data_IF_420226883651
#
_entry.id   IF_420226883651
#
_cell.length_a   1.000
_cell.length_b   1.000
_cell.length_c   1.000
_cell.angle_alpha   90.00
_cell.angle_beta   90.00
_cell.angle_gamma   90.00
#
_symmetry.space_group_name_H-M   'P 1'
#
loop_
_entity.id
_entity.type
_entity.pdbx_description
1 polymer ?
#
# COMPACT_ATOMS: atom_id res chain seq x y z
N UNK A 1 -22.68 43.03 6.36
CA UNK A 1 -22.32 41.91 7.43
C UNK A 1 -22.32 40.42 7.04
N UNK A 2 -23.38 40.20 5.81
CA UNK A 2 -24.14 38.78 5.51
C UNK A 2 -22.97 38.40 4.66
N UNK A 3 -22.40 39.33 3.49
CA UNK A 3 -21.22 38.90 2.49
C UNK A 3 -20.23 38.06 3.23
N UNK A 4 -19.57 38.92 4.20
CA UNK A 4 -18.45 38.07 4.92
C UNK A 4 -18.56 36.63 5.41
N UNK A 5 -19.52 36.48 5.68
CA UNK A 5 -19.93 35.42 6.40
C UNK A 5 -20.14 34.40 5.15
N UNK A 6 -20.96 34.43 4.04
CA UNK A 6 -20.69 33.62 2.82
C UNK A 6 -19.56 33.21 2.71
N UNK A 7 -18.62 34.09 1.98
CA UNK A 7 -16.72 34.13 1.52
C UNK A 7 -16.36 33.13 2.73
N UNK A 8 -16.56 33.34 3.73
CA UNK A 8 -15.83 32.42 4.74
C UNK A 8 -15.88 31.23 5.28
N UNK A 9 -17.25 30.65 4.68
CA UNK A 9 -18.08 29.28 4.64
C UNK A 9 -17.67 28.94 3.34
N UNK A 10 -17.94 29.12 2.42
CA UNK A 10 -16.76 28.54 1.13
C UNK A 10 -15.34 28.56 0.90
N UNK A 11 -14.47 29.48 2.14
CA UNK A 11 -12.76 29.56 2.02
C UNK A 11 -12.93 28.12 2.99
N UNK A 12 -13.48 27.85 4.15
CA UNK A 12 -13.59 26.84 4.85
C UNK A 12 -14.35 25.57 3.96
N UNK A 13 -15.22 25.98 3.55
CA UNK A 13 -15.30 24.33 2.66
C UNK A 13 -14.44 24.55 1.39
N UNK A 14 -14.03 24.96 0.90
CA UNK A 14 -12.58 24.93 -0.26
C UNK A 14 -11.54 24.15 0.72
N UNK A 15 -11.20 24.78 2.25
CA UNK A 15 -10.12 24.12 2.65
C UNK A 15 -10.08 23.18 3.30
N UNK A 16 -12.00 22.79 3.86
CA UNK A 16 -12.08 20.77 3.98
C UNK A 16 -11.91 20.51 2.71
N UNK A 17 -12.38 20.70 1.45
CA UNK A 17 -12.28 19.68 0.55
C UNK A 17 -10.78 19.98 0.08
N UNK A 18 -10.15 20.91 0.26
CA UNK A 18 -8.61 20.17 -0.33
C UNK A 18 -7.89 19.46 1.30
N UNK A 19 -8.19 19.35 2.20
CA UNK A 19 -7.80 18.97 2.99
C UNK A 19 -8.44 17.65 3.44
N UNK A 20 -9.67 17.40 3.12
CA UNK A 20 -10.28 16.27 3.14
C UNK A 20 -9.91 15.11 1.92
N UNK A 21 -9.25 15.29 1.08
CA UNK A 21 -8.61 14.42 0.26
C UNK A 21 -7.26 13.94 0.74
N UNK A 22 -7.13 12.92 0.92
CA UNK A 22 -5.80 11.82 0.85
C UNK A 22 -5.03 12.39 -0.04
N UNK A 23 -3.98 13.08 -0.04
CA UNK A 23 -3.16 13.70 -0.87
C UNK A 23 -2.31 12.62 -1.72
N UNK A 24 -2.64 11.64 -2.10
CA UNK A 24 -2.03 10.67 -2.77
C UNK A 24 -2.24 10.23 -3.88
N UNK A 25 -1.94 10.45 -5.22
CA UNK A 25 -1.61 10.37 -6.32
C UNK A 25 -2.72 9.60 -7.06
N UNK A 26 -3.07 9.84 -7.99
CA UNK A 26 -4.57 8.49 -8.22
C UNK A 26 -3.50 7.62 -9.36
N UNK A 27 -2.61 7.78 -9.60
CA UNK A 27 -1.54 6.44 -10.00
C UNK A 27 -0.12 6.65 -9.63
N UNK A 28 0.65 5.17 -9.81
CA UNK A 28 2.09 5.22 -9.43
C UNK A 28 2.19 4.67 -10.71
N UNK A 29 3.75 4.93 -11.04
CA UNK A 29 4.61 4.25 -11.77
C UNK A 29 4.98 3.33 -11.21
N UNK A 30 4.92 1.69 -11.47
CA UNK A 30 5.68 0.28 -10.97
C UNK A 30 6.27 -0.82 -12.20
N UNK A 31 7.46 -0.59 -12.09
CA UNK A 31 8.46 -1.10 -13.13
C UNK A 31 7.64 -0.74 -14.75
N UNK A 32 7.46 0.34 -14.65
CA UNK A 32 6.80 0.45 -16.45
C UNK A 32 6.02 0.57 -15.91
N UNK A 33 4.95 0.14 -15.59
CA UNK A 33 3.28 0.42 -15.71
C UNK A 33 2.84 1.24 -14.91
N UNK A 34 1.57 1.78 -15.16
CA UNK A 34 0.91 2.58 -14.74
C UNK A 34 -0.46 1.75 -13.53
N UNK A 35 -0.36 1.89 -12.55
CA UNK A 35 -0.78 1.32 -11.19
C UNK A 35 -2.04 2.51 -10.64
N UNK A 36 -3.38 2.27 -11.13
CA UNK A 36 -4.63 3.39 -10.60
C UNK A 36 -4.85 3.21 -9.04
N UNK A 37 -5.19 4.06 -8.72
CA UNK A 37 -5.79 4.17 -6.64
C UNK A 37 -6.89 3.35 -6.74
N UNK A 38 -6.99 2.64 -6.13
CA UNK A 38 -8.67 1.90 -6.18
C UNK A 38 -9.50 2.58 -4.88
N UNK A 39 -10.97 2.54 -5.33
CA UNK A 39 -11.96 3.20 -4.79
C UNK A 39 -12.06 3.44 -3.46
N UNK A 40 -11.75 1.94 -2.86
CA UNK A 40 -12.18 1.82 -1.55
C UNK A 40 -10.64 2.09 -0.71
N UNK A 41 -9.78 2.87 -0.89
CA UNK A 41 -8.63 3.28 -0.42
C UNK A 41 -8.76 4.14 0.58
N UNK A 42 -7.25 4.38 1.40
CA UNK A 42 -7.78 5.47 2.33
C UNK A 42 -8.09 5.01 3.99
N UNK A 43 -8.66 4.05 4.26
CA UNK A 43 -8.80 3.43 5.57
C UNK A 43 -8.27 4.44 6.57
N UNK A 44 -9.53 5.03 7.72
CA UNK A 44 -8.73 6.08 8.40
C UNK A 44 -8.67 5.12 9.74
N UNK A 45 -7.66 5.43 10.37
CA UNK A 45 -7.15 4.90 11.60
C UNK A 45 -5.94 5.10 11.99
N UNK A 46 -5.09 4.30 12.91
CA UNK A 46 -3.74 4.55 13.39
C UNK A 46 -2.67 4.40 11.74
N UNK A 47 -3.51 3.83 10.63
CA UNK A 47 -2.90 3.68 9.64
C UNK A 47 -3.43 4.32 8.65
N UNK A 48 -2.85 4.60 7.43
CA UNK A 48 -3.74 5.21 6.05
C UNK A 48 -2.79 3.91 5.24
N UNK A 49 -3.79 3.31 4.44
CA UNK A 49 -3.77 2.24 3.85
C UNK A 49 -4.21 2.56 2.04
N UNK A 50 -3.10 2.32 1.23
CA UNK A 50 -3.61 3.07 -0.29
C UNK A 50 -3.14 2.05 -1.43
N UNK A 51 -4.27 1.23 -2.12
CA UNK A 51 -3.83 0.01 -3.15
C UNK A 51 -4.09 0.18 -4.52
N UNK A 52 -2.96 0.45 -4.93
CA UNK A 52 -2.81 0.37 -6.54
C UNK A 52 -2.88 -0.73 -7.23
N UNK A 53 -4.10 -1.05 -8.37
CA UNK A 53 -3.99 -1.90 -9.41
C UNK A 53 -3.83 -1.27 -10.67
N UNK A 54 -3.85 -1.61 -11.76
CA UNK A 54 -3.35 -1.75 -13.25
C UNK A 54 -4.85 -1.63 -13.29
N UNK A 55 -6.15 -1.56 -12.87
CA UNK A 55 -7.57 -1.35 -13.10
C UNK A 55 -8.19 -0.29 -12.13
N UNK A 56 -7.42 0.31 -11.11
CA UNK A 56 -8.18 0.70 -10.35
C UNK A 56 -9.75 0.01 -9.34
N UNK A 57 -9.25 -1.38 -10.18
CA UNK A 57 -10.84 -2.33 -9.14
C UNK A 57 -9.78 -2.78 -7.51
N UNK A 58 -10.16 -3.15 -6.58
CA UNK A 58 -9.93 -3.92 -5.33
C UNK A 58 -10.97 -5.29 -5.57
N UNK A 59 -10.49 -6.44 -6.25
CA UNK A 59 -11.31 -7.48 -6.17
C UNK A 59 -10.75 -8.92 -6.17
N UNK A 60 -9.03 -8.98 -5.57
CA UNK A 60 -8.83 -9.80 -4.79
C UNK A 60 -8.14 -10.81 -6.01
N UNK A 61 -8.11 -10.45 -7.07
CA UNK A 61 -7.84 -11.17 -8.28
C UNK A 61 -6.05 -10.29 -9.06
N UNK A 62 -6.26 -9.18 -8.56
CA UNK A 62 -5.27 -8.46 -9.39
C UNK A 62 -3.75 -8.27 -8.79
N UNK A 63 -2.43 -8.19 -9.37
CA UNK A 63 -1.26 -7.48 -8.66
C UNK A 63 -1.71 -6.36 -8.10
N UNK A 64 -1.01 -5.90 -6.96
CA UNK A 64 -1.12 -4.41 -6.66
C UNK A 64 0.16 -3.61 -5.80
N UNK A 65 0.18 -2.95 -5.65
CA UNK A 65 1.37 -1.72 -5.53
C UNK A 65 0.43 -1.44 -3.80
N UNK A 66 0.93 -1.53 -2.91
CA UNK A 66 0.01 -0.89 -1.70
C UNK A 66 1.36 -0.23 -0.39
N UNK A 67 0.99 1.02 -0.17
CA UNK A 67 1.37 1.93 0.14
C UNK A 67 0.49 1.85 1.93
N UNK A 68 1.43 1.86 2.91
CA UNK A 68 0.61 1.32 4.30
C UNK A 68 1.55 3.12 4.96
N UNK A 69 0.93 4.06 5.02
CA UNK A 69 1.64 4.71 6.40
C UNK A 69 1.03 5.44 7.74
N UNK A 70 1.87 4.92 8.59
CA UNK A 70 1.79 4.68 9.70
C UNK A 70 2.36 6.55 10.24
N UNK A 71 1.57 7.54 11.12
CA UNK A 71 1.78 8.10 11.42
C UNK A 71 2.65 7.99 13.35
N UNK A 72 3.93 9.03 13.11
CA UNK A 72 4.24 8.29 14.53
C UNK A 72 3.89 8.71 15.05
N UNK A 73 3.39 9.79 15.68
CA UNK A 73 1.99 9.80 16.70
C UNK A 73 1.15 9.14 17.36
N UNK A 74 1.04 8.00 16.34
CA UNK A 74 0.42 6.77 16.53
C UNK A 74 1.13 5.28 16.78
N UNK A 75 2.30 5.61 17.20
CA UNK A 75 3.50 4.82 17.61
C UNK A 75 3.02 3.78 19.17
N UNK A 76 2.35 3.61 19.26
CA UNK A 76 1.89 2.49 20.45
C UNK A 76 3.54 1.56 21.27
N UNK A 77 3.15 1.49 22.07
CA UNK A 77 3.98 0.28 23.12
C UNK A 77 4.32 -0.27 22.81
N UNK A 78 3.62 -1.10 21.68
CA UNK A 78 3.98 -2.57 20.90
C UNK A 78 4.87 -2.33 19.90
N UNK A 79 5.44 -1.29 19.32
CA UNK A 79 6.05 -0.80 18.34
C UNK A 79 5.44 -0.60 16.79
N UNK A 80 5.66 -0.48 16.09
CA UNK A 80 4.99 -0.36 14.36
C UNK A 80 5.07 -1.35 13.58
N UNK A 81 6.37 -2.38 13.68
CA UNK A 81 6.00 -3.78 13.38
C UNK A 81 5.02 -4.32 13.45
N UNK A 82 4.65 -4.74 15.21
CA UNK A 82 3.72 -5.43 15.64
C UNK A 82 2.31 -5.15 15.26
N UNK A 83 1.89 -3.50 14.71
CA UNK A 83 0.62 -2.78 14.53
C UNK A 83 0.25 -3.39 13.15
N UNK A 84 1.48 -3.31 11.92
CA UNK A 84 1.45 -3.99 10.80
C UNK A 84 1.41 -5.18 10.72
N UNK A 85 1.61 -5.89 11.15
CA UNK A 85 1.77 -7.41 11.30
C UNK A 85 0.04 -7.87 11.68
N UNK A 86 -0.16 -7.33 12.42
CA UNK A 86 -1.46 -7.16 13.10
C UNK A 86 -2.74 -6.78 11.96
N UNK A 87 -2.73 -5.98 11.68
CA UNK A 87 -3.70 -5.28 10.58
C UNK A 87 -3.06 -5.95 8.95
N UNK A 88 -2.38 -6.50 8.60
CA UNK A 88 -2.37 -7.08 7.50
C UNK A 88 -2.88 -8.42 7.77
N UNK A 89 -2.29 -9.54 8.87
CA UNK A 89 -3.06 -10.30 9.28
C UNK A 89 -4.95 -10.45 9.36
N UNK A 90 -4.77 -9.41 9.44
CA UNK A 90 -6.28 -9.06 9.78
C UNK A 90 -7.30 -8.71 8.29
N UNK A 91 -6.63 -8.18 7.67
CA UNK A 91 -7.17 -7.43 6.28
C UNK A 91 -7.19 -8.46 5.28
N UNK A 92 -5.79 -9.89 5.34
CA UNK A 92 -5.76 -10.32 4.60
C UNK A 92 -5.86 -11.78 4.45
N UNK A 93 -6.17 -11.97 6.03
CA UNK A 93 -5.97 -13.61 6.73
C UNK A 93 -5.05 -14.55 6.03
N UNK A 94 -4.04 -13.90 6.10
CA UNK A 94 -2.77 -14.80 5.47
C UNK A 94 -1.92 -15.42 6.73
N UNK A 95 -1.30 -16.30 6.03
CA UNK A 95 0.07 -17.13 7.13
C UNK A 95 0.97 -16.94 6.30
N UNK A 96 2.20 -16.66 7.57
CA UNK A 96 3.46 -16.12 6.73
C UNK A 96 4.08 -18.07 6.41
N UNK A 97 4.57 -17.93 5.23
CA UNK A 97 5.66 -18.98 4.63
C UNK A 97 6.82 -19.17 5.40
N UNK A 98 7.61 -20.14 5.66
CA UNK A 98 8.81 -20.41 5.90
C UNK A 98 9.87 -19.69 5.54
N UNK A 99 9.61 -19.58 4.15
CA UNK A 99 10.57 -19.02 3.51
C UNK A 99 11.25 -17.07 2.76
N UNK A 100 10.50 -17.05 3.57
CA UNK A 100 10.23 -15.00 3.75
C UNK A 100 12.17 -14.79 4.44
N UNK A 101 13.10 -14.04 3.42
CA UNK A 101 14.04 -13.67 3.55
C UNK A 101 14.59 -11.87 3.26
N UNK A 102 14.41 -11.82 4.32
CA UNK A 102 14.37 -9.71 4.18
C UNK A 102 13.35 -9.14 3.52
N UNK A 103 13.55 -8.72 2.34
CA UNK A 103 12.63 -7.72 1.60
C UNK A 103 11.70 -8.59 0.71
N UNK A 104 11.79 -10.23 0.93
CA UNK A 104 10.75 -10.74 -0.31
C UNK A 104 10.11 -11.97 0.80
N UNK A 105 9.17 -12.10 1.03
CA UNK A 105 7.71 -12.91 2.00
C UNK A 105 7.31 -13.53 0.55
N UNK A 106 6.73 -14.74 0.81
CA UNK A 106 5.92 -15.78 0.61
C UNK A 106 4.67 -15.64 1.36
N UNK A 107 3.11 -15.72 0.86
CA UNK A 107 2.22 -16.00 1.81
C UNK A 107 1.00 -16.25 1.04
N UNK A 108 0.15 -16.84 1.47
CA UNK A 108 -0.50 -18.29 1.09
C UNK A 108 -1.92 -17.31 1.81
N UNK A 109 -3.00 -17.13 1.10
CA UNK A 109 -4.34 -16.51 1.90
C UNK A 109 -4.85 -18.19 2.22
N UNK A 110 -5.00 -18.38 3.38
CA UNK A 110 -5.20 -20.07 4.16
C UNK A 110 -6.43 -20.07 3.81
N UNK A 111 -7.69 -19.71 2.77
CA UNK A 111 -8.58 -19.97 2.17
C UNK A 111 -8.74 -20.73 0.91
N UNK A 112 -7.44 -20.44 0.22
CA UNK A 112 -7.08 -20.63 -1.49
C UNK A 112 -6.15 -20.98 -2.09
N UNK A 113 -5.50 -21.94 -3.24
CA UNK A 113 -4.48 -22.77 -3.62
C UNK A 113 -3.44 -21.34 -4.00
N UNK A 114 -3.85 -20.26 -3.49
CA UNK A 114 -2.93 -19.20 -4.19
C UNK A 114 -2.05 -18.98 -3.86
N UNK A 115 -1.01 -18.63 -4.09
CA UNK A 115 0.18 -18.59 -4.16
C UNK A 115 0.62 -16.76 -4.06
N UNK A 116 1.24 -15.91 -3.54
CA UNK A 116 1.42 -14.48 -3.53
C UNK A 116 2.74 -14.29 -3.13
N UNK A 117 3.57 -13.45 -3.88
CA UNK A 117 4.68 -13.22 -3.90
C UNK A 117 4.65 -11.56 -3.63
N UNK A 118 5.68 -11.25 -2.62
CA UNK A 118 5.07 -9.66 -2.10
C UNK A 118 7.08 -9.84 -2.02
N UNK A 119 7.07 -7.99 -1.92
CA UNK A 119 8.10 -7.19 -2.10
C UNK A 119 7.78 -6.12 -1.43
N UNK A 120 8.60 -5.65 -0.49
CA UNK A 120 8.86 -4.69 0.43
C UNK A 120 9.60 -3.67 0.96
N UNK A 121 9.63 -2.84 0.82
CA UNK A 121 10.76 -1.43 1.55
C UNK A 121 9.76 -0.94 2.66
N UNK A 122 10.52 -0.69 3.59
CA UNK A 122 10.39 0.25 4.66
C UNK A 122 11.31 1.80 4.24
N UNK A 123 10.39 2.77 4.43
CA UNK A 123 11.26 4.34 4.81
C UNK A 123 10.66 4.80 5.90
N UNK A 124 11.40 6.01 5.93
CA UNK A 124 10.70 6.82 7.22
C UNK A 124 10.90 8.25 6.98
N UNK A 125 10.03 8.91 7.18
CA UNK A 125 9.75 10.28 7.12
C UNK A 125 9.61 10.76 9.26
N UNK A 126 10.25 12.35 8.97
CA UNK A 126 9.80 13.00 10.24
C UNK A 126 8.68 12.78 10.87
N UNK A 127 7.29 12.57 10.46
CA UNK A 127 6.32 12.46 10.86
C UNK A 127 5.75 10.98 10.66
N UNK A 128 6.45 9.76 9.89
CA UNK A 128 5.51 8.86 9.64
C UNK A 128 6.21 7.89 9.00
N UNK A 129 6.13 6.37 9.60
CA UNK A 129 6.88 4.78 9.17
C UNK A 129 6.05 4.61 7.38
N UNK A 130 6.65 4.08 6.30
CA UNK A 130 6.14 3.86 5.16
C UNK A 130 6.40 2.94 5.49
N UNK A 131 5.02 1.85 4.51
CA UNK A 131 5.88 0.45 4.17
C UNK A 131 5.32 0.41 2.60
N UNK A 132 6.19 -0.14 1.76
CA UNK A 132 5.52 -0.49 0.25
C UNK A 132 6.00 -1.28 0.01
N UNK A 133 4.67 -2.02 -0.39
CA UNK A 133 4.91 -3.50 -0.89
C UNK A 133 4.51 -3.42 -2.46
N UNK A 134 5.07 -4.62 -3.07
CA UNK A 134 4.27 -4.64 -4.26
C UNK A 134 3.90 -6.53 -4.50
N UNK A 135 3.04 -6.90 -4.35
CA UNK A 135 2.28 -8.18 -4.71
C UNK A 135 1.87 -8.44 -5.88
N UNK A 136 2.53 -9.76 -5.99
CA UNK A 136 2.18 -10.54 -7.16
C UNK A 136 1.42 -12.15 -7.05
N UNK A 137 0.22 -12.19 -7.43
CA UNK A 137 -0.33 -13.23 -7.63
C UNK A 137 0.20 -14.21 -8.88
N UNK A 138 1.00 -15.47 -8.01
CA UNK A 138 1.10 -16.69 -8.81
C UNK A 138 -0.25 -17.82 -8.49
N UNK A 139 0.21 -19.01 -9.71
CA UNK A 139 -1.04 -19.88 -9.70
C UNK A 139 -2.36 -19.34 -9.84
N UNK A 140 -3.04 -18.63 -10.79
CA UNK A 140 -4.40 -17.97 -11.02
C UNK A 140 -4.28 -18.18 -12.54
N UNK A 141 -5.34 -19.52 -13.01
CA UNK A 141 -4.93 -19.94 -14.67
C UNK A 141 -3.87 -20.49 -15.08
N UNK A 142 -3.41 -19.73 -16.07
CA UNK A 142 -1.83 -20.05 -16.67
C UNK A 142 -0.98 -19.45 -16.31
N UNK A 143 -1.03 -18.18 -15.21
CA UNK A 143 0.05 -17.65 -14.85
C UNK A 143 0.53 -18.49 -13.50
N UNK A 144 1.80 -19.58 -13.76
CA UNK A 144 2.07 -20.15 -13.04
C UNK A 144 4.19 -19.78 -12.65
N UNK A 145 4.01 -18.65 -11.64
CA UNK A 145 5.50 -17.90 -11.70
C UNK A 145 5.95 -18.98 -10.75
N UNK A 146 7.09 -19.36 -10.68
CA UNK A 146 8.02 -20.38 -9.40
C UNK A 146 8.59 -19.34 -8.66
N UNK A 147 8.84 -19.72 -7.37
CA UNK A 147 9.42 -19.18 -6.20
C UNK A 147 10.73 -18.23 -7.12
N UNK A 148 11.23 -19.10 -7.86
CA UNK A 148 12.87 -18.83 -8.04
C UNK A 148 12.83 -17.57 -8.82
N UNK A 149 11.76 -17.89 -9.83
CA UNK A 149 11.63 -16.73 -10.65
C UNK A 149 11.21 -15.11 -10.17
N UNK A 150 10.64 -15.70 -9.54
CA UNK A 150 10.16 -14.52 -8.19
C UNK A 150 11.35 -13.93 -7.43
N UNK A 151 11.74 -14.57 -7.00
CA UNK A 151 13.27 -14.34 -6.08
C UNK A 151 14.25 -13.66 -6.98
N UNK A 152 14.50 -13.74 -8.25
CA UNK A 152 15.17 -13.47 -9.28
C UNK A 152 14.57 -11.46 -9.73
N UNK A 153 13.31 -11.66 -9.75
CA UNK A 153 12.56 -10.21 -9.74
C UNK A 153 13.25 -9.25 -8.98
N UNK A 154 13.37 -10.02 -7.42
CA UNK A 154 13.13 -8.61 -6.06
C UNK A 154 14.33 -7.46 -6.55
N UNK A 155 15.79 -7.69 -7.09
CA UNK A 155 16.16 -6.37 -7.45
C UNK A 155 15.66 -5.61 -8.07
N UNK A 156 15.02 -5.55 -9.36
CA UNK A 156 13.94 -4.67 -10.25
C UNK A 156 12.85 -3.87 -9.41
N UNK A 157 11.96 -5.02 -8.78
CA UNK A 157 10.75 -4.57 -7.75
C UNK A 157 11.08 -3.55 -6.65
N UNK A 158 12.40 -3.79 -5.71
CA UNK A 158 12.33 -3.16 -4.73
C UNK A 158 13.37 -1.93 -5.56
N UNK A 159 13.80 -1.61 -6.12
CA UNK A 159 13.93 -0.67 -7.27
C UNK A 159 12.66 0.37 -7.57
N UNK A 160 11.88 -0.31 -8.12
CA UNK A 160 10.85 0.04 -8.40
C UNK A 160 10.06 0.83 -7.20
N UNK A 161 9.84 -0.15 -6.13
CA UNK A 161 9.37 0.42 -4.92
C UNK A 161 9.73 1.41 -4.21
N UNK A 162 11.31 1.87 -4.68
CA UNK A 162 12.22 3.04 -4.32
C UNK A 162 11.71 4.45 -4.98
N UNK A 163 11.03 4.07 -6.21
CA UNK A 163 11.06 5.39 -7.15
C UNK A 163 8.91 5.72 -7.07
N UNK A 164 8.52 4.81 -6.48
CA UNK A 164 6.86 4.86 -6.35
C UNK A 164 7.23 5.68 -4.40
N UNK A 165 8.25 5.54 -3.59
CA UNK A 165 8.45 5.50 -2.55
C UNK A 165 8.74 7.53 -2.65
N UNK A 166 9.80 7.69 -3.49
CA UNK A 166 10.26 8.99 -4.44
C UNK A 166 8.77 9.96 -4.72
N UNK A 167 8.10 9.27 -5.44
CA UNK A 167 7.02 10.08 -6.32
C UNK A 167 6.02 10.33 -5.24
N UNK A 168 5.97 9.96 -4.33
CA UNK A 168 4.44 9.85 -3.48
C UNK A 168 5.20 10.68 -1.84
N UNK A 169 6.09 10.80 -1.82
CA UNK A 169 6.71 11.06 -0.18
C UNK A 169 6.95 12.59 -0.51
N UNK A 170 7.23 13.63 -1.39
CA UNK A 170 7.13 15.06 -1.51
C UNK A 170 5.94 15.48 -1.34
#
# INVERSE_FOLDING_TARGET
MKNIVIIAIIISGVVFYLTGRDPFPKSVNFSGNEYILGQDTGKKGAAKTYQYTKSGRINGINDYVQIIVVNKEFEHSQGVLGMVKKMLKASYNVESLPSSRGKFSIFKVSSEPREYYSYLITKETPSAHWFIQFVIQSNFAKNRIKPQDAENNTRKYISSLKSVFDDVSY
#
